data_IF_341687114276
#
_entry.id   IF_341687114276
#
_cell.length_a   1.000
_cell.length_b   1.000
_cell.length_c   1.000
_cell.angle_alpha   90.00
_cell.angle_beta   90.00
_cell.angle_gamma   90.00
#
_symmetry.space_group_name_H-M   'P 1'
#
loop_
_entity.id
_entity.type
_entity.pdbx_description
1 polymer ?
#
# COMPACT_ATOMS: atom_id res chain seq x y z
N UNK A 1 -46.02 -26.23 -22.84
CA UNK A 1 -43.96 -26.59 -22.32
C UNK A 1 -43.35 -25.71 -23.80
N UNK A 2 -42.78 -24.68 -22.99
CA UNK A 2 -41.45 -24.18 -24.19
C UNK A 2 -40.97 -23.17 -23.25
N UNK A 3 -40.27 -23.45 -22.17
CA UNK A 3 -39.39 -22.44 -21.22
C UNK A 3 -37.58 -22.85 -21.29
N UNK A 4 -37.09 -23.03 -22.34
CA UNK A 4 -35.80 -23.44 -22.56
C UNK A 4 -35.12 -22.55 -23.63
N UNK A 5 -35.33 -21.22 -23.56
CA UNK A 5 -34.62 -20.24 -24.74
C UNK A 5 -34.00 -18.95 -23.86
N UNK A 6 -33.93 -18.87 -22.44
CA UNK A 6 -33.40 -17.48 -21.61
C UNK A 6 -32.39 -17.57 -21.41
N UNK A 7 -31.07 -18.65 -21.29
CA UNK A 7 -29.94 -19.05 -21.49
C UNK A 7 -29.06 -18.51 -22.21
N UNK A 8 -29.06 -18.38 -23.64
CA UNK A 8 -28.07 -18.31 -24.32
C UNK A 8 -28.51 -16.86 -25.22
N UNK A 9 -29.32 -15.78 -24.58
CA UNK A 9 -29.25 -14.63 -24.99
C UNK A 9 -28.20 -13.69 -24.08
N UNK A 10 -28.49 -14.08 -22.65
CA UNK A 10 -27.54 -13.97 -21.75
C UNK A 10 -25.85 -13.93 -21.93
N UNK A 11 -25.60 -14.77 -22.34
CA UNK A 11 -23.94 -15.44 -22.39
C UNK A 11 -23.59 -14.33 -23.53
N UNK A 12 -24.55 -13.82 -24.56
CA UNK A 12 -23.84 -13.26 -25.85
C UNK A 12 -23.60 -11.42 -25.22
N UNK A 13 -24.43 -11.28 -24.82
CA UNK A 13 -24.58 -9.46 -24.26
C UNK A 13 -23.82 -9.64 -23.00
N UNK A 14 -23.14 -10.51 -22.07
CA UNK A 14 -22.37 -10.38 -21.07
C UNK A 14 -20.55 -10.24 -22.07
N UNK A 15 -20.40 -11.24 -22.73
CA UNK A 15 -19.05 -11.13 -23.81
C UNK A 15 -19.13 -9.75 -24.75
N UNK A 16 -20.10 -9.38 -24.92
CA UNK A 16 -19.92 -7.70 -26.63
C UNK A 16 -19.82 -6.64 -24.80
N UNK A 17 -20.68 -6.79 -23.64
CA UNK A 17 -20.28 -5.60 -22.88
C UNK A 17 -19.26 -5.86 -21.99
N UNK A 18 -18.01 -6.92 -22.09
CA UNK A 18 -16.95 -7.12 -21.65
C UNK A 18 -15.87 -6.65 -22.37
N UNK A 19 -16.16 -6.43 -23.93
CA UNK A 19 -15.19 -5.95 -24.91
C UNK A 19 -15.72 -4.63 -24.97
N UNK A 20 -16.15 -3.97 -25.01
CA UNK A 20 -16.70 -2.59 -24.81
C UNK A 20 -15.76 -1.88 -24.05
N UNK A 21 -16.37 -2.18 -22.54
CA UNK A 21 -15.72 -1.71 -21.69
C UNK A 21 -14.22 -1.87 -21.42
N UNK A 22 -13.52 -3.19 -21.55
CA UNK A 22 -11.66 -3.09 -22.13
C UNK A 22 -11.89 -1.97 -23.10
N UNK A 23 -12.47 -1.95 -24.08
CA UNK A 23 -12.01 -0.95 -25.18
C UNK A 23 -12.06 0.02 -25.15
N UNK A 24 -13.01 0.61 -24.25
CA UNK A 24 -13.11 2.17 -23.43
C UNK A 24 -11.72 2.59 -22.48
N UNK A 25 -11.30 1.20 -21.90
CA UNK A 25 -10.10 1.76 -21.31
C UNK A 25 -8.90 1.64 -21.72
N UNK A 26 -8.84 0.92 -22.92
CA UNK A 26 -7.50 1.24 -23.86
C UNK A 26 -7.67 2.81 -24.69
N UNK A 27 -8.95 2.65 -25.17
CA UNK A 27 -9.04 4.26 -25.85
C UNK A 27 -8.96 5.43 -24.65
N UNK A 28 -9.33 5.45 -23.86
CA UNK A 28 -8.75 6.36 -22.60
C UNK A 28 -7.69 6.58 -22.06
N UNK A 29 -6.76 5.13 -22.17
CA UNK A 29 -5.34 5.56 -21.73
C UNK A 29 -4.43 5.93 -23.27
N UNK A 30 -4.82 5.61 -24.39
CA UNK A 30 -4.33 6.34 -25.43
C UNK A 30 -4.41 7.79 -25.60
N UNK A 31 -5.34 7.89 -25.19
CA UNK A 31 -5.92 9.74 -25.20
C UNK A 31 -5.04 10.63 -24.15
N UNK A 32 -4.34 10.28 -23.39
CA UNK A 32 -3.97 10.76 -22.50
C UNK A 32 -2.57 11.27 -22.40
N UNK A 33 -1.84 12.56 -22.47
CA UNK A 33 -0.77 12.75 -22.36
C UNK A 33 0.18 12.40 -21.41
N UNK A 34 0.75 11.39 -20.86
CA UNK A 34 1.26 11.00 -19.53
C UNK A 34 2.35 11.98 -19.36
N UNK A 35 2.83 13.17 -20.01
CA UNK A 35 3.87 13.82 -19.30
C UNK A 35 3.13 15.29 -18.90
N UNK A 36 2.05 15.33 -19.42
CA UNK A 36 0.75 16.42 -18.14
C UNK A 36 0.12 15.74 -17.16
N UNK A 37 0.56 16.77 -16.14
CA UNK A 37 0.32 16.05 -14.78
C UNK A 37 -1.26 16.55 -14.87
N UNK A 38 -1.85 17.22 -15.10
CA UNK A 38 -3.17 17.69 -14.94
C UNK A 38 -4.09 16.89 -15.97
N UNK A 39 -3.70 16.20 -17.16
CA UNK A 39 -4.39 15.18 -17.76
C UNK A 39 -4.12 13.92 -17.37
N UNK A 40 -3.33 13.59 -16.66
CA UNK A 40 -3.13 11.85 -15.71
C UNK A 40 -4.05 12.31 -14.05
N UNK A 41 -4.10 13.17 -14.14
CA UNK A 41 -5.24 13.29 -12.99
C UNK A 41 -6.81 13.36 -13.14
N UNK A 42 -6.91 14.08 -14.53
CA UNK A 42 -8.32 13.99 -14.92
C UNK A 42 -8.42 12.12 -15.82
N UNK A 43 -7.63 11.29 -15.74
CA UNK A 43 -7.48 10.14 -16.21
C UNK A 43 -8.27 9.41 -14.81
N UNK A 44 -7.57 9.59 -13.76
CA UNK A 44 -8.65 8.77 -12.76
C UNK A 44 -9.68 9.11 -12.46
N UNK A 45 -10.22 10.51 -12.63
CA UNK A 45 -11.51 10.86 -12.23
C UNK A 45 -12.20 9.96 -13.74
N UNK A 46 -11.52 9.87 -15.14
CA UNK A 46 -12.68 9.00 -16.02
C UNK A 46 -12.74 7.50 -16.03
N UNK A 47 -11.39 7.34 -14.98
CA UNK A 47 -11.37 5.72 -14.95
C UNK A 47 -12.80 5.37 -13.83
N UNK A 48 -12.84 5.87 -12.82
CA UNK A 48 -13.90 5.82 -12.14
C UNK A 48 -15.15 4.59 -12.26
N UNK A 49 -15.39 5.63 -12.70
CA UNK A 49 -17.24 5.33 -13.77
C UNK A 49 -17.34 4.26 -14.55
N UNK A 50 -16.02 4.42 -14.92
CA UNK A 50 -15.33 1.97 -16.36
C UNK A 50 -15.19 1.09 -15.02
N UNK A 51 -14.41 1.63 -13.89
CA UNK A 51 -13.97 0.53 -12.91
C UNK A 51 -14.90 0.29 -11.60
N UNK A 52 -15.09 1.30 -11.36
CA UNK A 52 -16.16 0.93 -10.07
C UNK A 52 -16.92 -0.21 -9.75
N UNK A 53 -17.94 -0.23 -10.77
CA UNK A 53 -18.33 -1.67 -10.79
C UNK A 53 -17.91 -2.81 -11.87
N UNK A 54 -16.43 -2.86 -11.89
CA UNK A 54 -16.26 -3.94 -12.37
C UNK A 54 -15.96 -5.29 -11.93
N UNK A 55 -16.56 -6.25 -13.05
CA UNK A 55 -17.03 -7.73 -12.47
C UNK A 55 -16.59 -8.75 -13.68
N UNK A 56 -15.26 -8.02 -14.36
CA UNK A 56 -14.93 -8.81 -15.69
C UNK A 56 -13.70 -9.25 -15.18
N UNK A 57 -13.65 -10.80 -15.50
CA UNK A 57 -12.04 -11.27 -15.37
C UNK A 57 -11.23 -10.76 -16.14
N UNK A 58 -9.73 -9.99 -16.17
CA UNK A 58 -8.76 -9.05 -16.62
C UNK A 58 -7.58 -10.27 -16.28
N UNK A 59 -7.58 -10.88 -17.52
CA UNK A 59 -6.28 -12.16 -17.50
C UNK A 59 -5.11 -11.13 -17.30
N UNK A 60 -4.60 -10.58 -18.07
CA UNK A 60 -3.03 -9.71 -17.92
C UNK A 60 -4.06 -7.75 -18.14
N UNK A 61 -3.82 -7.09 -16.71
CA UNK A 61 -3.78 -5.78 -16.98
C UNK A 61 -2.91 -5.12 -17.65
N UNK A 62 -1.85 -5.30 -17.82
CA UNK A 62 -0.49 -4.90 -18.37
C UNK A 62 -1.15 -5.15 -20.00
N UNK A 63 -1.80 -5.66 -20.54
CA UNK A 63 -2.58 -5.49 -21.49
C UNK A 63 -3.62 -3.97 -22.20
N UNK A 64 -3.42 -3.37 -20.63
CA UNK A 64 -4.43 -2.23 -20.56
C UNK A 64 -2.65 -0.87 -20.44
N UNK A 65 -2.50 -1.46 -19.26
CA UNK A 65 -1.51 -0.25 -18.93
C UNK A 65 -0.14 -0.83 -18.43
N UNK A 66 1.06 0.17 -18.90
CA UNK A 66 2.21 -0.32 -18.37
C UNK A 66 2.41 -0.51 -17.09
N UNK A 67 3.41 -0.96 -16.70
CA UNK A 67 3.75 -1.20 -15.12
C UNK A 67 4.10 0.45 -14.16
N UNK A 68 4.67 1.48 -14.90
CA UNK A 68 5.18 2.51 -14.94
C UNK A 68 3.57 3.32 -14.65
N UNK A 69 3.03 3.14 -15.39
CA UNK A 69 0.81 3.76 -15.28
C UNK A 69 0.73 3.18 -14.31
N UNK A 70 0.71 1.82 -14.01
CA UNK A 70 -0.51 1.66 -12.65
C UNK A 70 0.62 2.28 -11.59
N UNK A 71 2.17 2.14 -11.31
CA UNK A 71 2.80 2.47 -10.30
C UNK A 71 2.44 3.78 -10.21
N UNK A 72 1.51 4.99 -11.31
CA UNK A 72 1.51 6.32 -10.65
C UNK A 72 0.02 6.60 -10.77
N UNK A 73 -0.99 5.93 -11.11
CA UNK A 73 -2.32 5.83 -10.96
C UNK A 73 -2.08 5.51 -9.33
N UNK A 74 -1.86 4.11 -9.10
CA UNK A 74 -1.89 3.86 -7.27
C UNK A 74 -1.25 5.25 -6.67
N UNK A 75 -0.32 5.92 -7.06
CA UNK A 75 0.46 6.67 -6.11
C UNK A 75 -0.43 8.29 -6.19
N UNK A 76 -0.72 8.72 -7.02
CA UNK A 76 -2.17 9.94 -7.33
C UNK A 76 -3.08 9.51 -6.50
N UNK A 77 -3.83 8.21 -7.08
CA UNK A 77 -4.93 8.26 -6.22
C UNK A 77 -4.91 8.23 -4.33
N UNK A 78 -3.60 7.26 -4.23
CA UNK A 78 -3.00 7.48 -2.54
C UNK A 78 -3.00 8.89 -2.14
N UNK A 79 -2.22 9.24 -3.20
CA UNK A 79 -2.01 10.74 -2.64
C UNK A 79 -3.65 12.43 -2.72
N UNK A 80 -4.77 11.98 -3.64
CA UNK A 80 -6.31 12.27 -3.64
C UNK A 80 -6.05 12.14 -2.67
N UNK A 81 -6.67 10.95 -2.35
CA UNK A 81 -7.61 10.59 -1.38
C UNK A 81 -7.13 11.60 0.50
N UNK A 82 -5.90 11.63 0.33
CA UNK A 82 -4.94 12.40 1.46
C UNK A 82 -5.07 13.63 1.58
N UNK A 83 -4.87 14.57 0.27
CA UNK A 83 -5.78 15.58 0.23
C UNK A 83 -7.17 16.05 0.80
N UNK A 84 -7.92 14.54 0.61
CA UNK A 84 -9.42 15.14 0.66
C UNK A 84 -9.72 15.05 2.23
N UNK A 85 -8.32 14.18 2.96
CA UNK A 85 -8.77 14.15 4.29
C UNK A 85 -8.23 15.03 4.83
N UNK A 86 -7.67 15.93 4.53
CA UNK A 86 -6.95 17.05 5.60
C UNK A 86 -7.47 17.90 5.35
N UNK A 87 -8.89 18.18 4.40
CA UNK A 87 -9.62 18.83 4.33
C UNK A 87 -11.29 18.85 4.81
N UNK A 88 -11.08 17.40 5.75
CA UNK A 88 -12.28 16.77 6.57
C UNK A 88 -12.01 17.02 7.70
N UNK A 89 -12.80 17.90 8.55
CA UNK A 89 -12.55 18.11 9.91
C UNK A 89 -13.03 16.76 10.86
N UNK A 90 -12.45 16.78 11.92
CA UNK A 90 -12.89 15.29 13.13
C UNK A 90 -14.41 15.07 12.66
N UNK A 91 -15.23 16.35 13.52
CA UNK A 91 -16.66 16.29 13.33
C UNK A 91 -17.58 16.06 11.84
N UNK A 92 -16.72 16.09 10.56
CA UNK A 92 -16.91 15.88 9.32
C UNK A 92 -17.08 14.47 9.31
N UNK A 93 -15.42 13.62 9.71
CA UNK A 93 -15.28 11.87 9.74
C UNK A 93 -16.23 11.50 10.35
N UNK A 94 -16.41 11.97 11.32
CA UNK A 94 -17.83 11.33 12.35
C UNK A 94 -18.88 11.34 12.15
N UNK A 95 -19.33 12.45 11.33
CA UNK A 95 -20.92 12.32 10.62
C UNK A 95 -20.80 12.07 9.70
N UNK A 96 -20.05 11.50 8.52
CA UNK A 96 -20.25 10.38 7.47
C UNK A 96 -20.71 9.25 8.00
N UNK A 97 -20.83 8.79 9.30
CA UNK A 97 -21.25 7.20 9.49
C UNK A 97 -20.45 6.15 9.03
N UNK A 98 -19.37 6.53 9.26
CA UNK A 98 -17.59 6.05 8.87
C UNK A 98 -18.22 5.02 7.33
N UNK A 99 -19.07 5.46 6.70
CA UNK A 99 -19.39 4.75 5.34
C UNK A 99 -17.72 4.10 4.39
N UNK A 100 -17.52 3.09 4.83
CA UNK A 100 -16.70 2.76 3.97
C UNK A 100 -16.13 3.26 2.62
N UNK A 101 -17.16 3.26 2.01
CA UNK A 101 -17.53 3.44 0.54
C UNK A 101 -16.82 4.92 0.14
N UNK A 102 -16.81 5.78 1.00
CA UNK A 102 -16.30 6.85 1.02
C UNK A 102 -14.75 7.02 0.83
N UNK A 103 -14.43 6.34 0.91
CA UNK A 103 -13.00 6.55 0.87
C UNK A 103 -12.37 4.98 0.10
N UNK A 104 -13.20 4.28 -0.77
CA UNK A 104 -12.82 3.47 -1.77
C UNK A 104 -11.48 4.09 -2.70
N UNK A 105 -10.04 3.36 -2.15
CA UNK A 105 -9.33 3.50 -3.52
C UNK A 105 -9.94 2.32 -4.65
N UNK A 106 -10.98 2.98 -5.68
CA UNK A 106 -11.40 2.30 -6.78
C UNK A 106 -10.32 1.56 -7.72
N UNK A 107 -9.02 2.84 -7.58
CA UNK A 107 -8.61 1.75 -9.14
C UNK A 107 -7.48 0.83 -7.90
N UNK A 108 -6.87 1.74 -7.07
CA UNK A 108 -6.30 -0.10 -6.26
C UNK A 108 -7.26 -1.63 -5.50
N UNK A 109 -8.51 -1.04 -6.01
CA UNK A 109 -9.48 -2.19 -6.00
C UNK A 109 -9.65 -2.86 -7.11
N UNK A 110 -9.74 -2.17 -8.08
CA UNK A 110 -9.72 -2.75 -9.18
C UNK A 110 -8.42 -3.42 -9.80
N UNK A 111 -7.34 -2.97 -9.35
CA UNK A 111 -5.78 -3.13 -9.74
C UNK A 111 -5.68 -5.04 -9.30
N UNK A 112 -6.01 -4.63 -7.81
CA UNK A 112 -6.08 -5.85 -6.84
C UNK A 112 -6.85 -6.86 -6.69
N UNK A 113 -8.16 -6.45 -7.83
CA UNK A 113 -9.50 -7.98 -8.23
C UNK A 113 -8.94 -8.44 -9.91
N UNK A 114 -7.95 -7.63 -10.56
CA UNK A 114 -7.36 -8.44 -11.79
C UNK A 114 -6.12 -9.15 -10.86
N UNK A 115 -5.59 -8.96 -10.34
CA UNK A 115 -4.68 -10.21 -9.57
C UNK A 115 -3.05 -9.54 -10.10
N UNK A 116 -2.91 -8.32 -10.50
CA UNK A 116 -1.84 -8.00 -10.90
C UNK A 116 -1.12 -7.90 -9.79
N UNK A 117 0.11 -7.79 -10.02
CA UNK A 117 0.92 -8.04 -9.66
C UNK A 117 2.66 -6.89 -9.76
N UNK A 118 3.08 -6.60 -9.13
CA UNK A 118 4.81 -5.86 -9.30
C UNK A 118 5.73 -6.36 -10.17
N UNK A 119 5.99 -6.00 -10.84
CA UNK A 119 7.80 -6.12 -11.43
C UNK A 119 8.22 -5.59 -11.12
N UNK A 120 9.61 -6.01 -11.05
CA UNK A 120 10.83 -4.93 -10.89
C UNK A 120 11.42 -4.37 -12.18
N UNK A 121 11.41 -2.73 -12.17
CA UNK A 121 12.45 -2.63 -13.11
C UNK A 121 13.98 -3.35 -13.27
N UNK A 122 14.43 -3.91 -14.11
CA UNK A 122 15.76 -4.01 -13.99
C UNK A 122 16.60 -3.90 -14.78
N UNK A 123 18.37 -3.40 -14.35
CA UNK A 123 19.18 -3.11 -15.21
C UNK A 123 19.25 -3.96 -16.51
N UNK A 124 20.68 -3.47 -16.76
CA UNK A 124 20.74 -4.26 -18.03
C UNK A 124 21.34 -5.63 -17.87
N UNK A 125 21.56 -5.71 -17.25
CA UNK A 125 22.01 -7.57 -16.17
C UNK A 125 21.12 -8.18 -15.89
N UNK A 126 19.87 -7.57 -15.96
CA UNK A 126 18.67 -8.29 -15.80
C UNK A 126 18.09 -8.34 -13.78
N UNK A 127 19.08 -7.42 -13.03
CA UNK A 127 19.41 -7.33 -12.07
C UNK A 127 18.24 -6.04 -11.50
N UNK A 128 17.15 -6.61 -10.52
CA UNK A 128 16.42 -5.74 -10.07
C UNK A 128 16.67 -4.40 -9.47
N UNK A 129 16.00 -3.41 -9.65
CA UNK A 129 16.24 -1.66 -9.49
C UNK A 129 15.50 -1.57 -7.88
N UNK A 130 16.52 -2.25 -7.08
CA UNK A 130 15.56 -1.75 -5.83
C UNK A 130 15.42 0.10 -5.28
N UNK A 131 15.75 0.81 -5.76
CA UNK A 131 15.64 1.98 -5.37
C UNK A 131 14.58 2.82 -5.92
N UNK A 132 13.39 2.62 -5.54
CA UNK A 132 11.98 2.85 -6.25
C UNK A 132 11.06 3.29 -5.01
N UNK A 133 10.42 4.46 -5.41
CA UNK A 133 9.56 4.94 -4.12
C UNK A 133 8.62 4.43 -4.98
N UNK A 134 7.84 3.65 -3.75
CA UNK A 134 6.21 2.63 -4.77
C UNK A 134 5.15 3.21 -3.90
N UNK A 135 3.84 2.99 -3.80
CA UNK A 135 2.54 3.73 -3.54
C UNK A 135 2.65 3.49 -2.13
N UNK A 136 3.54 2.00 -1.62
CA UNK A 136 3.43 1.42 -0.13
C UNK A 136 4.00 2.39 0.63
N UNK A 137 5.20 3.19 0.11
CA UNK A 137 5.87 3.64 0.58
C UNK A 137 5.70 5.54 0.83
N UNK A 138 4.62 6.50 -0.48
CA UNK A 138 3.90 7.45 -0.32
C UNK A 138 2.70 7.34 0.39
N UNK A 139 2.13 6.12 0.99
CA UNK A 139 0.88 5.89 1.76
C UNK A 139 1.35 5.92 3.58
N UNK A 140 2.74 5.22 3.67
CA UNK A 140 3.04 5.10 5.03
C UNK A 140 3.76 6.56 5.73
N UNK A 141 4.19 7.47 4.35
CA UNK A 141 4.95 8.72 4.91
C UNK A 141 3.45 9.77 5.72
N UNK A 142 2.04 9.48 4.94
CA UNK A 142 1.12 10.33 5.01
C UNK A 142 0.61 9.77 6.40
N UNK A 143 0.74 8.52 7.02
CA UNK A 143 0.11 8.15 8.56
C UNK A 143 1.04 9.23 9.33
N UNK A 144 2.79 9.58 9.15
CA UNK A 144 3.18 10.24 10.22
C UNK A 144 2.84 11.47 10.09
N UNK A 145 1.95 12.37 9.09
CA UNK A 145 1.29 13.08 8.78
C UNK A 145 0.45 13.97 10.03
N UNK A 146 -0.75 12.30 9.97
CA UNK A 146 -1.90 12.75 10.47
C UNK A 146 -1.83 12.75 11.82
N UNK A 147 -0.67 11.54 12.46
CA UNK A 147 -0.35 11.19 13.89
C UNK A 147 0.10 13.01 14.82
N UNK A 148 0.93 13.68 13.64
CA UNK A 148 1.13 15.05 14.31
C UNK A 148 -0.53 16.35 14.23
N UNK A 149 -1.45 15.46 13.62
CA UNK A 149 -2.55 16.07 13.96
C UNK A 149 -3.56 15.57 15.24
N UNK A 150 -3.24 14.58 15.80
CA UNK A 150 -3.50 14.34 17.05
C UNK A 150 -4.94 13.29 16.88
N UNK A 151 -4.77 12.51 15.76
CA UNK A 151 -6.17 11.92 15.29
C UNK A 151 -5.92 10.62 15.76
N UNK A 152 -6.76 10.05 16.55
CA UNK A 152 -6.50 8.51 17.07
C UNK A 152 -7.08 7.43 16.22
N UNK A 153 -8.58 7.57 15.43
CA UNK A 153 -9.76 6.99 14.79
C UNK A 153 -9.19 6.82 13.45
N UNK A 154 -8.51 7.37 12.60
CA UNK A 154 -7.96 7.74 10.84
C UNK A 154 -7.29 6.70 10.84
N UNK A 155 -6.40 5.55 11.34
CA UNK A 155 -5.48 5.14 10.89
C UNK A 155 -6.11 3.61 10.49
N UNK A 156 -7.55 2.80 10.15
CA UNK A 156 -7.80 1.96 9.87
C UNK A 156 -7.77 1.84 8.49
N UNK A 157 -8.26 3.09 7.51
CA UNK A 157 -8.36 3.02 6.39
C UNK A 157 -7.09 3.03 5.57
N UNK A 158 -6.06 3.66 6.37
CA UNK A 158 -4.46 3.85 6.06
C UNK A 158 -3.89 2.06 5.85
N UNK A 159 -4.46 1.33 7.07
CA UNK A 159 -3.94 0.22 7.04
C UNK A 159 -4.11 -0.86 6.35
N UNK A 160 -5.83 -0.47 5.90
CA UNK A 160 -6.28 -1.44 4.79
C UNK A 160 -5.62 -1.07 3.34
N UNK A 161 -5.19 -0.14 3.01
CA UNK A 161 -4.48 0.54 1.61
C UNK A 161 -3.43 0.15 1.37
N UNK A 162 -2.69 -0.23 2.77
CA UNK A 162 -1.06 -0.73 2.93
C UNK A 162 -1.23 -2.22 2.86
N UNK A 163 -2.26 -2.96 3.33
CA UNK A 163 -2.20 -4.39 3.44
C UNK A 163 -2.91 -4.53 2.00
N UNK A 164 -3.70 -4.12 0.86
CA UNK A 164 -4.25 -4.22 -0.41
C UNK A 164 -2.87 -3.83 -1.44
N UNK A 165 -1.94 -3.13 -0.46
CA UNK A 165 -0.72 -2.33 -1.88
C UNK A 165 0.09 -3.48 -1.75
N UNK A 166 0.30 -4.34 -0.56
CA UNK A 166 1.06 -5.97 -0.43
C UNK A 166 0.97 -7.05 -1.31
N UNK A 167 -0.75 -6.81 -1.70
CA UNK A 167 -1.22 -8.05 -2.57
C UNK A 167 -0.49 -7.78 -3.78
N UNK A 168 -0.33 -6.14 -4.27
CA UNK A 168 0.64 -5.63 -5.46
C UNK A 168 2.06 -6.45 -5.36
N UNK A 169 2.66 -5.69 -4.17
CA UNK A 169 4.18 -5.67 -4.15
C UNK A 169 4.31 -6.66 -3.37
N UNK A 170 3.75 -7.71 -3.45
CA UNK A 170 3.98 -9.22 -2.55
C UNK A 170 5.55 -10.18 -3.25
N UNK A 171 6.65 -9.30 -4.08
CA UNK A 171 7.57 -10.00 -4.14
C UNK A 171 8.82 -9.51 -3.07
N UNK A 172 8.09 -10.55 -1.68
CA UNK A 172 9.49 -9.85 -0.49
C UNK A 172 10.87 -9.93 -0.59
N UNK A 173 11.21 -11.27 -1.66
CA UNK A 173 12.47 -10.97 -1.90
C UNK A 173 13.43 -9.70 -2.15
N UNK A 174 12.53 -8.59 -3.17
CA UNK A 174 12.38 -7.51 -3.12
C UNK A 174 12.32 -6.16 -2.12
N UNK A 175 13.47 -6.29 -1.41
CA UNK A 175 13.06 -4.73 -0.52
C UNK A 175 13.47 -3.54 -1.26
N UNK A 176 12.23 -2.60 -1.69
CA UNK A 176 12.22 -1.71 -2.63
C UNK A 176 12.47 -0.60 -1.23
N UNK A 177 13.44 0.47 -1.86
CA UNK A 177 13.73 1.86 -0.85
C UNK A 177 13.52 2.94 -1.59
N UNK A 178 13.24 3.56 -0.47
CA UNK A 178 12.49 5.15 -1.47
C UNK A 178 13.82 6.27 -1.16
N UNK A 179 13.21 7.23 -1.33
CA UNK A 179 14.37 8.48 -1.56
C UNK A 179 14.75 9.06 0.02
N UNK A 180 14.05 8.50 0.90
CA UNK A 180 14.09 8.49 2.15
C UNK A 180 14.91 7.51 3.20
N UNK A 181 15.45 6.51 2.25
CA UNK A 181 15.96 5.30 2.47
C UNK A 181 14.60 3.96 3.67
N UNK A 182 13.79 4.64 3.24
CA UNK A 182 12.34 3.47 4.44
C UNK A 182 12.22 3.06 3.09
N UNK A 183 11.85 1.76 3.74
CA UNK A 183 12.12 -0.11 2.81
C UNK A 183 10.78 -0.21 3.21
N UNK A 184 10.39 -1.51 1.75
CA UNK A 184 9.11 -2.08 2.09
C UNK A 184 9.06 -3.06 3.62
N UNK A 185 10.13 -3.10 4.15
CA UNK A 185 10.39 -3.99 5.61
C UNK A 185 10.27 -3.39 6.60
N UNK A 186 10.65 -1.83 6.02
CA UNK A 186 9.90 -0.78 7.20
C UNK A 186 8.96 -0.55 7.52
N UNK A 187 8.12 -0.52 6.42
CA UNK A 187 6.89 -0.20 6.07
C UNK A 187 5.97 -1.35 6.92
N UNK A 188 5.84 -2.53 6.45
CA UNK A 188 5.95 -3.72 6.83
C UNK A 188 5.98 -3.55 8.20
N UNK A 189 6.78 -3.10 8.86
CA UNK A 189 6.73 -3.54 10.52
C UNK A 189 6.16 -2.09 11.25
N UNK A 190 5.99 -1.17 11.02
CA UNK A 190 5.18 -0.14 11.07
C UNK A 190 3.65 -0.11 11.25
N UNK A 191 3.54 -0.54 10.20
CA UNK A 191 2.14 -1.22 10.08
C UNK A 191 1.67 -2.75 10.86
N UNK A 192 2.87 -2.85 11.55
CA UNK A 192 2.48 -4.46 12.41
C UNK A 192 1.97 -5.88 11.48
N UNK A 193 1.96 -5.99 10.38
CA UNK A 193 1.72 -7.21 9.04
C UNK A 193 2.16 -8.28 9.50
N UNK A 194 2.23 -9.05 10.27
CA UNK A 194 2.37 -9.68 10.60
C UNK A 194 2.97 -10.51 9.93
N UNK A 195 2.19 -11.54 8.71
CA UNK A 195 2.40 -12.39 7.78
C UNK A 195 3.40 -11.38 6.92
N UNK A 196 3.11 -10.62 6.10
CA UNK A 196 3.98 -9.87 5.74
C UNK A 196 5.76 -9.36 6.64
N UNK A 197 5.87 -9.07 7.73
CA UNK A 197 7.07 -9.01 8.69
C UNK A 197 7.77 -10.86 7.93
N UNK A 198 6.77 -11.38 8.96
CA UNK A 198 7.52 -13.08 8.65
C UNK A 198 7.97 -13.45 7.21
N UNK A 199 7.25 -13.15 6.29
CA UNK A 199 7.95 -13.40 5.28
C UNK A 199 9.50 -12.92 4.28
N UNK A 200 9.11 -11.13 4.86
CA UNK A 200 10.65 -10.63 5.22
C UNK A 200 11.80 -11.24 5.45
N UNK A 201 11.41 -11.78 7.14
CA UNK A 201 12.70 -12.22 7.90
C UNK A 201 12.95 -13.75 7.44
N UNK A 202 11.60 -14.16 6.56
CA UNK A 202 12.08 -16.03 6.38
C UNK A 202 13.36 -15.69 5.02
N UNK A 203 13.04 -14.84 4.49
CA UNK A 203 14.13 -14.31 3.05
C UNK A 203 15.24 -13.96 3.79
N UNK A 204 15.68 -13.81 5.15
CA UNK A 204 16.67 -13.28 5.71
C UNK A 204 17.10 -11.74 5.58
N UNK A 205 15.98 -11.39 5.60
CA UNK A 205 16.16 -9.58 5.35
C UNK A 205 16.86 -9.74 7.09
N UNK A 206 17.22 -8.15 7.14
CA UNK A 206 18.55 -7.78 8.43
C UNK A 206 17.22 -7.04 9.27
N UNK A 207 16.84 -7.54 10.64
CA UNK A 207 15.94 -7.03 11.20
C UNK A 207 16.70 -5.94 12.14
N UNK A 208 17.87 -5.19 11.48
CA UNK A 208 18.29 -4.07 12.46
C UNK A 208 18.62 -3.28 11.03
N UNK A 209 18.33 -3.35 9.94
CA UNK A 209 18.40 -2.23 8.88
C UNK A 209 17.86 -0.70 9.49
N UNK A 210 18.19 -0.06 8.99
CA UNK A 210 17.99 1.49 9.50
C UNK A 210 17.47 2.16 8.49
N UNK A 211 16.27 3.26 8.74
CA UNK A 211 15.61 4.32 7.55
C UNK A 211 17.05 5.27 7.61
N UNK A 212 17.44 5.50 6.22
CA UNK A 212 18.62 6.20 6.35
C UNK A 212 18.16 7.71 7.12
N UNK A 213 17.23 7.91 6.13
CA UNK A 213 17.14 9.63 7.06
C UNK A 213 16.93 9.52 8.52
N UNK A 214 16.34 8.68 9.15
CA UNK A 214 15.48 9.13 10.25
C UNK A 214 16.23 8.17 11.55
N UNK A 215 17.03 6.91 11.02
CA UNK A 215 17.89 6.26 11.84
C UNK A 215 17.00 5.01 12.68
N UNK A 216 15.95 5.39 12.27
CA UNK A 216 14.38 4.37 13.06
C UNK A 216 15.10 2.53 12.53
N UNK A 217 14.98 2.22 13.57
CA UNK A 217 15.19 0.67 13.06
C UNK A 217 13.90 -0.12 12.97
N UNK A 218 13.94 -1.55 12.57
CA UNK A 218 12.29 -1.71 12.24
C UNK A 218 11.65 -2.45 13.87
N UNK A 219 12.11 -2.84 14.49
CA UNK A 219 11.95 -2.49 15.78
C UNK A 219 11.53 -1.03 16.80
N UNK A 220 11.97 -0.58 16.14
CA UNK A 220 11.26 1.10 16.36
C UNK A 220 10.29 1.09 16.12
N UNK A 221 10.29 0.84 14.64
CA UNK A 221 9.14 1.36 13.67
C UNK A 221 7.41 0.39 14.82
N UNK A 222 7.89 -0.98 14.80
CA UNK A 222 6.99 -1.92 15.34
C UNK A 222 6.73 -1.61 16.74
N UNK A 223 7.14 -0.93 17.77
CA UNK A 223 6.93 -0.51 18.85
C UNK A 223 5.76 1.02 18.95
N UNK A 224 6.22 1.52 17.84
CA UNK A 224 5.32 3.80 17.81
C UNK A 224 3.99 2.72 18.16
N UNK A 225 3.58 1.49 17.91
CA UNK A 225 1.84 1.65 18.04
C UNK A 225 1.70 0.40 19.06
N UNK A 226 0.46 0.39 19.75
CA UNK A 226 -0.09 0.02 20.68
C UNK A 226 -0.07 -1.98 20.51
N UNK A 227 -0.03 -1.73 19.18
CA UNK A 227 -0.66 -3.54 18.59
C UNK A 227 0.75 -3.72 17.53
N UNK A 228 1.92 -3.50 17.92
CA UNK A 228 3.24 -4.21 17.74
C UNK A 228 3.89 -5.41 18.11
N UNK A 229 3.44 -5.77 19.58
CA UNK A 229 3.63 -7.22 20.08
C UNK A 229 4.29 -7.84 19.56
N UNK A 230 3.34 -8.45 18.67
CA UNK A 230 3.54 -9.64 18.29
C UNK A 230 5.20 -9.29 17.02
N UNK A 231 4.99 -8.63 16.03
CA UNK A 231 5.76 -8.12 15.20
C UNK A 231 7.30 -8.01 15.78
N UNK A 232 7.39 -6.83 17.06
CA UNK A 232 8.20 -6.36 18.08
C UNK A 232 8.94 -7.92 18.60
N UNK A 233 8.33 -8.90 18.97
CA UNK A 233 8.76 -10.33 19.34
C UNK A 233 8.84 -11.16 18.25
N UNK A 234 8.78 -11.10 17.22
CA UNK A 234 8.84 -11.80 15.82
C UNK A 234 10.61 -11.28 15.70
N UNK A 235 11.16 -9.75 15.17
CA UNK A 235 11.89 -9.41 15.21
C UNK A 235 12.81 -9.39 16.43
N UNK A 236 12.55 -9.76 17.91
CA UNK A 236 13.76 -10.11 18.42
C UNK A 236 14.17 -11.29 18.28
N UNK A 237 13.19 -12.67 18.13
CA UNK A 237 13.54 -13.84 17.88
C UNK A 237 14.68 -13.94 16.66
N UNK A 238 14.50 -12.73 15.64
CA UNK A 238 15.72 -12.93 14.22
C UNK A 238 16.88 -12.15 15.00
N UNK A 239 17.00 -11.62 16.16
CA UNK A 239 18.13 -10.80 16.39
C UNK A 239 18.34 -9.33 15.95
N UNK A 240 17.08 -8.52 16.05
CA UNK A 240 16.82 -6.95 16.29
C UNK A 240 17.62 -6.43 17.75
N UNK A 241 18.21 -5.91 17.72
CA UNK A 241 18.64 -5.03 19.13
C UNK A 241 17.85 -4.01 19.19
N UNK A 242 17.19 -4.42 20.89
CA UNK A 242 16.47 -2.94 21.21
C UNK A 242 17.09 -1.98 21.41
N UNK A 243 18.73 -2.10 21.74
CA UNK A 243 19.87 -0.96 22.31
C UNK A 243 19.84 0.35 20.96
N UNK A 244 19.55 -0.02 19.64
CA UNK A 244 19.45 0.94 18.58
C UNK A 244 18.55 2.35 19.04
N UNK A 245 19.02 3.41 18.55
CA UNK A 245 18.87 4.41 18.98
C UNK A 245 18.71 4.85 17.32
N UNK A 246 17.66 5.74 17.31
CA UNK A 246 17.58 6.72 15.83
C UNK A 246 18.29 8.15 16.06
N UNK A 247 18.11 8.82 15.02
CA UNK A 247 19.20 9.92 14.71
C UNK A 247 18.64 11.34 15.85
N UNK A 248 17.67 10.69 16.25
CA UNK A 248 17.13 12.11 17.44
C UNK A 248 17.94 11.58 18.52
N UNK A 249 18.88 10.72 18.90
CA UNK A 249 19.45 9.50 20.43
C UNK A 249 18.43 8.54 21.11
N UNK A 250 16.71 8.90 20.06
CA UNK A 250 16.16 8.06 21.13
C UNK A 250 15.87 6.86 20.67
N UNK A 251 16.58 6.09 21.56
CA UNK A 251 16.06 4.29 21.90
C UNK A 251 14.63 3.89 21.70
N UNK A 252 14.13 2.46 21.67
CA UNK A 252 12.44 2.18 21.99
C UNK A 252 12.20 1.91 23.61
N UNK A 253 12.15 2.69 24.64
CA UNK A 253 11.86 3.39 25.85
C UNK A 253 10.88 2.87 26.05
N UNK A 254 9.76 2.22 25.38
CA UNK A 254 8.68 1.70 25.45
C UNK A 254 8.23 0.58 27.08
N UNK A 255 7.67 1.11 27.74
CA UNK A 255 6.70 -0.18 29.04
C UNK A 255 6.55 -1.45 28.09
N UNK A 256 6.23 -1.65 26.54
CA UNK A 256 6.08 -2.60 25.82
C UNK A 256 6.93 -3.48 25.60
N UNK A 257 8.33 -2.52 25.43
CA UNK A 257 9.74 -3.60 25.43
C UNK A 257 10.02 -4.39 26.57
N UNK A 258 10.06 -3.66 27.60
CA UNK A 258 10.45 -3.99 29.06
C UNK A 258 9.92 -5.22 28.93
N UNK A 259 8.10 -5.39 28.79
CA UNK A 259 7.05 -6.38 29.15
C UNK A 259 7.41 -7.65 28.11
N UNK A 260 8.11 -7.50 27.01
CA UNK A 260 8.38 -8.70 26.11
C UNK A 260 9.60 -8.96 26.49
N UNK A 261 10.39 -8.13 26.62
CA UNK A 261 11.75 -8.51 27.06
C UNK A 261 12.34 -9.17 28.46
N UNK A 262 11.33 -8.45 29.58
CA UNK A 262 11.51 -9.02 30.79
C UNK A 262 12.61 -8.08 31.45
N UNK A 263 13.31 -6.79 30.67
CA UNK A 263 14.62 -6.37 31.37
C UNK A 263 13.81 -4.95 31.91
N UNK A 264 14.14 -5.00 33.20
CA UNK A 264 13.39 -3.35 33.46
C UNK A 264 14.11 -2.67 32.88
N UNK A 265 13.41 -1.30 32.98
CA UNK A 265 13.96 0.08 32.55
C UNK A 265 15.12 0.55 33.20
N UNK A 266 16.08 -0.23 32.52
CA UNK A 266 17.91 0.36 32.94
C UNK A 266 18.60 0.28 31.35
N UNK A 267 18.18 1.18 30.65
CA UNK A 267 19.14 1.93 29.71
C UNK A 267 19.50 3.19 29.61
N UNK A 268 20.39 3.41 31.06
CA UNK A 268 20.83 4.80 31.21
C UNK A 268 21.71 5.60 29.74
#
# INVERSE_FOLDING_TARGET
MSSDDQSAESFHGEDDLNKKKLESLKNLRENINWKVKKERNELLGQLYPLISDWTIEISDLRSIFRSKEINWLLIEEVKNLIELLEHITTDQFYRRNYDETIYQCIFLEFVNKTGYKDEPEVNRDGKPLLRRTTPLHRASRFKKYLEYRGSDNRHYWIDHIIRKLFNIYNRFDLNYIDDLGCTHFHVACEYSLEDVVQKFLELGQDPNILVQETGNSPLYLALRHNYGEKVSRMLLKHGADPSLANKDGRKHLCMSLARITGIPRIWK
#
